data_IF_786326998127
#
_entry.id   IF_786326998127
#
_cell.length_a   1.000
_cell.length_b   1.000
_cell.length_c   1.000
_cell.angle_alpha   90.00
_cell.angle_beta   90.00
_cell.angle_gamma   90.00
#
_symmetry.space_group_name_H-M   'P 1'
#
loop_
_entity.id
_entity.type
_entity.pdbx_description
1 polymer ?
#
# COMPACT_ATOMS: atom_id res chain seq x y z
N UNK A 1 -33.76 10.56 -11.89
CA UNK A 1 -33.13 9.83 -10.99
C UNK A 1 -32.04 9.32 -11.04
N UNK A 2 -30.86 10.16 -10.49
CA UNK A 2 -29.61 10.25 -11.21
C UNK A 2 -29.13 8.88 -10.78
N UNK A 3 -28.10 8.58 -11.86
CA UNK A 3 -27.87 7.03 -11.71
C UNK A 3 -26.26 7.22 -10.01
N UNK A 4 -26.47 6.80 -9.09
CA UNK A 4 -25.37 6.63 -8.52
C UNK A 4 -24.54 5.80 -8.99
N UNK A 5 -23.47 6.71 -9.86
CA UNK A 5 -22.36 6.28 -9.93
C UNK A 5 -21.47 5.49 -9.17
N UNK A 6 -21.67 4.26 -9.12
CA UNK A 6 -20.60 3.84 -7.91
C UNK A 6 -19.22 4.30 -7.96
N UNK A 7 -18.92 4.85 -6.73
CA UNK A 7 -17.26 5.12 -6.85
C UNK A 7 -16.39 4.17 -6.99
N UNK A 8 -15.47 4.16 -8.17
CA UNK A 8 -14.53 3.00 -8.28
C UNK A 8 -13.41 3.20 -7.26
N UNK A 9 -13.00 1.94 -7.16
CA UNK A 9 -11.98 1.88 -6.58
C UNK A 9 -10.62 0.80 -7.37
N UNK A 10 -9.47 1.34 -7.46
CA UNK A 10 -8.12 1.14 -7.64
C UNK A 10 -7.37 0.53 -6.66
N UNK A 11 -7.22 -0.73 -6.67
CA UNK A 11 -6.26 -1.47 -6.09
C UNK A 11 -4.71 -1.75 -6.79
N UNK A 12 -3.48 -1.15 -6.06
CA UNK A 12 -2.43 -1.10 -6.67
C UNK A 12 -1.58 -1.88 -5.83
N UNK A 13 -0.68 -3.03 -6.38
CA UNK A 13 0.07 -4.02 -6.23
C UNK A 13 1.63 -3.28 -7.00
N UNK A 14 2.57 -2.26 -5.46
CA UNK A 14 3.60 -2.34 -6.13
C UNK A 14 4.62 -3.39 -6.07
N UNK A 15 5.40 -4.38 -6.98
CA UNK A 15 6.02 -5.53 -6.89
C UNK A 15 7.63 -4.92 -7.42
N UNK A 16 8.55 -5.67 -6.47
CA UNK A 16 9.98 -5.44 -7.36
C UNK A 16 10.72 -6.98 -6.74
N UNK A 17 10.69 -7.72 -7.59
CA UNK A 17 11.06 -8.92 -7.96
C UNK A 17 10.69 -9.83 -6.85
N UNK A 18 9.30 -10.06 -7.28
CA UNK A 18 8.25 -10.99 -7.05
C UNK A 18 7.47 -11.64 -7.73
N UNK A 19 8.09 -12.52 -8.69
CA UNK A 19 7.92 -13.45 -9.66
C UNK A 19 7.04 -14.67 -9.53
N UNK A 20 7.58 -15.45 -7.88
CA UNK A 20 7.26 -16.67 -7.61
C UNK A 20 5.69 -16.42 -6.73
N UNK A 21 5.46 -15.00 -6.29
CA UNK A 21 4.51 -14.58 -5.11
C UNK A 21 3.37 -13.66 -5.56
N UNK A 22 3.63 -12.71 -6.85
CA UNK A 22 2.72 -11.72 -7.14
C UNK A 22 1.29 -12.49 -7.97
N UNK A 23 1.41 -13.77 -8.42
CA UNK A 23 0.53 -13.95 -9.05
C UNK A 23 -1.18 -14.81 -8.05
N UNK A 24 -0.53 -15.70 -6.96
CA UNK A 24 -1.48 -15.47 -5.91
C UNK A 24 -2.43 -14.45 -5.74
N UNK A 25 -1.32 -13.38 -5.07
CA UNK A 25 -2.17 -11.77 -4.94
C UNK A 25 -2.82 -11.51 -6.06
N UNK A 26 -2.54 -11.22 -7.36
CA UNK A 26 -3.63 -10.92 -8.33
C UNK A 26 -4.70 -11.85 -8.40
N UNK A 27 -4.88 -13.27 -8.34
CA UNK A 27 -5.94 -14.10 -8.29
C UNK A 27 -6.74 -13.69 -7.29
N UNK A 28 -6.29 -13.51 -5.64
CA UNK A 28 -7.21 -13.08 -4.49
C UNK A 28 -7.97 -11.40 -5.50
N UNK A 29 -6.80 -10.99 -6.13
CA UNK A 29 -7.52 -9.29 -6.48
C UNK A 29 -8.27 -9.39 -7.09
N UNK A 30 -8.28 -10.37 -8.23
CA UNK A 30 -9.51 -10.86 -9.18
C UNK A 30 -10.98 -10.94 -8.55
N UNK A 31 -10.89 -11.71 -7.32
CA UNK A 31 -11.81 -12.40 -6.72
C UNK A 31 -12.48 -11.36 -5.92
N UNK A 32 -11.94 -9.90 -5.94
CA UNK A 32 -12.50 -8.83 -4.61
C UNK A 32 -13.26 -8.50 -5.26
N UNK A 33 -14.89 -7.97 -5.25
CA UNK A 33 -16.15 -7.73 -5.19
C UNK A 33 -16.54 -6.41 -5.53
N UNK A 34 -15.35 -5.37 -4.93
CA UNK A 34 -15.24 -3.82 -4.57
C UNK A 34 -14.19 -3.44 -5.40
N UNK A 35 -13.60 -4.12 -5.89
CA UNK A 35 -12.33 -3.68 -6.87
C UNK A 35 -12.61 -3.40 -7.93
N UNK A 36 -12.85 -2.07 -8.39
CA UNK A 36 -12.80 -2.13 -10.09
C UNK A 36 -11.72 -2.20 -11.43
N UNK A 37 -10.31 -2.02 -10.88
CA UNK A 37 -9.50 -2.12 -11.54
C UNK A 37 -8.26 -2.80 -10.46
N UNK A 38 -7.67 -3.69 -11.03
CA UNK A 38 -6.41 -4.28 -10.41
C UNK A 38 -5.09 -3.60 -11.01
N UNK A 39 -4.21 -2.77 -10.73
CA UNK A 39 -3.33 -2.49 -11.44
C UNK A 39 -1.61 -3.20 -11.22
N UNK A 40 -0.84 -3.44 -11.34
CA UNK A 40 0.58 -4.19 -10.62
C UNK A 40 1.86 -2.90 -11.19
N UNK A 41 2.45 -2.62 -10.34
CA UNK A 41 3.80 -1.70 -10.34
C UNK A 41 4.59 -2.33 -10.68
N UNK A 42 5.56 -2.68 -12.01
CA UNK A 42 6.77 -3.50 -11.69
C UNK A 42 7.95 -2.47 -11.47
N UNK A 43 9.00 -2.33 -10.34
CA UNK A 43 9.46 -1.44 -9.81
C UNK A 43 10.98 -1.54 -10.35
N UNK A 44 10.92 -1.93 -11.40
CA UNK A 44 11.87 -2.22 -12.06
C UNK A 44 12.70 -3.25 -11.67
N UNK A 45 11.75 -4.61 -11.96
CA UNK A 45 11.99 -6.21 -11.48
C UNK A 45 12.91 -6.41 -12.94
N UNK A 46 13.65 -7.27 -12.47
CA UNK A 46 14.78 -8.12 -13.32
C UNK A 46 14.17 -9.36 -13.77
N UNK A 47 13.25 -9.65 -13.04
CA UNK A 47 12.48 -11.18 -13.35
C UNK A 47 11.23 -11.21 -14.02
N UNK A 48 10.94 -12.46 -13.69
CA UNK A 48 9.35 -12.31 -14.50
C UNK A 48 8.11 -11.76 -13.84
N UNK A 49 7.99 -10.80 -12.91
CA UNK A 49 7.20 -10.68 -12.18
C UNK A 49 6.66 -9.60 -13.31
N UNK A 50 6.67 -8.78 -14.23
CA UNK A 50 5.77 -7.86 -14.89
C UNK A 50 5.10 -8.88 -16.01
N UNK A 51 5.29 -9.79 -16.63
CA UNK A 51 5.03 -10.73 -17.52
C UNK A 51 4.12 -11.93 -16.76
N UNK A 52 4.15 -12.09 -15.33
CA UNK A 52 3.19 -13.05 -14.88
C UNK A 52 2.23 -12.30 -14.36
N UNK A 53 1.78 -11.07 -14.36
CA UNK A 53 1.43 -9.84 -14.02
C UNK A 53 0.17 -9.64 -15.33
N UNK A 54 1.24 -9.25 -16.17
CA UNK A 54 0.31 -9.30 -17.58
C UNK A 54 -0.76 -10.66 -18.41
N UNK A 55 -0.24 -11.75 -18.07
CA UNK A 55 -0.81 -12.86 -18.11
C UNK A 55 -1.63 -13.43 -17.52
N UNK A 56 -1.74 -12.45 -16.08
CA UNK A 56 -2.94 -12.58 -15.55
C UNK A 56 -3.66 -11.32 -15.78
N UNK A 57 -3.90 -11.02 -16.95
CA UNK A 57 -4.84 -9.75 -17.55
C UNK A 57 -5.27 -8.81 -16.66
N UNK A 58 -3.85 -8.23 -16.01
CA UNK A 58 -4.41 -7.37 -14.75
C UNK A 58 -3.65 -5.82 -16.17
N UNK A 59 -3.68 -4.77 -15.54
CA UNK A 59 -2.75 -3.59 -15.60
C UNK A 59 -1.32 -3.50 -15.25
N UNK A 60 -0.55 -3.36 -16.12
CA UNK A 60 0.67 -3.43 -15.81
C UNK A 60 1.30 -1.94 -15.91
N UNK A 61 1.96 -1.31 -14.64
CA UNK A 61 3.00 -0.20 -15.01
C UNK A 61 4.45 -0.59 -14.74
N UNK A 62 5.08 -0.74 -16.21
CA UNK A 62 6.63 -1.07 -16.00
C UNK A 62 7.48 0.11 -15.96
N UNK A 63 8.13 0.64 -14.45
CA UNK A 63 9.02 1.77 -14.24
C UNK A 63 10.39 0.80 -14.91
N UNK A 64 11.24 2.01 -15.62
CA UNK A 64 12.49 1.50 -15.96
C UNK A 64 13.39 1.24 -15.04
N UNK A 65 13.57 2.21 -13.86
CA UNK A 65 14.25 2.26 -12.49
C UNK A 65 13.88 1.78 -11.39
N UNK A 66 14.40 1.02 -10.28
CA UNK A 66 13.65 1.08 -9.19
C UNK A 66 13.69 2.31 -8.22
N UNK A 67 12.54 3.12 -8.19
CA UNK A 67 12.22 4.17 -7.82
C UNK A 67 11.92 3.90 -5.99
N UNK A 68 11.67 2.50 -5.80
CA UNK A 68 11.45 2.46 -4.11
C UNK A 68 9.61 2.21 -3.88
N UNK A 69 9.55 1.35 -2.52
CA UNK A 69 7.93 1.32 -2.59
C UNK A 69 7.28 2.68 -3.27
N UNK A 70 7.45 4.05 -2.07
CA UNK A 70 6.45 5.39 -2.60
C UNK A 70 6.60 4.91 -3.98
N UNK A 71 7.58 5.39 -4.55
CA UNK A 71 7.64 5.63 -6.27
C UNK A 71 6.64 4.89 -7.39
N UNK A 72 6.33 3.26 -6.79
CA UNK A 72 5.82 2.47 -7.55
C UNK A 72 4.53 2.90 -6.85
N UNK A 73 3.62 3.18 -6.04
CA UNK A 73 3.03 3.44 -5.43
C UNK A 73 2.00 4.82 -5.66
N UNK A 74 2.95 5.69 -6.04
CA UNK A 74 2.83 7.11 -6.94
C UNK A 74 2.57 6.50 -8.12
N UNK A 75 3.57 6.12 -8.96
CA UNK A 75 3.16 5.22 -10.18
C UNK A 75 1.97 4.58 -10.74
N UNK A 76 1.54 4.25 -9.45
CA UNK A 76 -0.08 3.56 -9.63
C UNK A 76 -1.27 4.34 -9.42
N UNK A 77 -1.05 5.01 -8.18
CA UNK A 77 -2.00 6.31 -8.24
C UNK A 77 -2.32 7.30 -9.56
N UNK A 78 -1.47 7.13 -10.42
CA UNK A 78 -0.69 8.37 -11.50
C UNK A 78 -1.82 7.23 -13.05
N UNK A 79 -1.69 5.80 -12.57
CA UNK A 79 -2.06 5.59 -14.22
C UNK A 79 -3.84 4.75 -13.63
N UNK A 80 -4.25 5.72 -12.56
CA UNK A 80 -6.23 5.30 -12.39
C UNK A 80 -6.60 6.66 -12.63
N UNK A 81 -7.78 6.78 -12.63
CA UNK A 81 -8.85 8.09 -12.04
C UNK A 81 -9.40 7.68 -10.65
N UNK A 82 -9.28 6.92 -9.94
CA UNK A 82 -10.51 6.19 -9.17
C UNK A 82 -9.91 7.01 -8.21
N UNK A 83 -11.41 7.40 -6.99
CA UNK A 83 -11.47 7.93 -6.48
C UNK A 83 -11.07 7.95 -4.87
N UNK A 84 -11.34 6.06 -4.81
CA UNK A 84 -10.53 4.65 -4.01
C UNK A 84 -9.48 4.28 -4.22
N UNK A 85 -8.64 4.30 -3.68
CA UNK A 85 -6.99 3.96 -3.80
C UNK A 85 -6.98 2.68 -2.67
N UNK A 86 -6.57 1.19 -2.99
CA UNK A 86 -6.49 0.43 -2.17
C UNK A 86 -4.77 -0.23 -2.47
N UNK A 87 -4.24 -0.18 -1.76
CA UNK A 87 -2.74 -1.07 -1.59
C UNK A 87 -2.44 -2.53 -0.90
N UNK A 88 -1.83 -3.21 -1.56
CA UNK A 88 -1.54 -4.26 -1.29
C UNK A 88 -0.01 -4.78 -1.44
N UNK A 89 0.62 -5.28 -0.65
CA UNK A 89 1.85 -6.06 -0.85
C UNK A 89 1.77 -7.25 -1.96
N UNK A 90 3.39 -7.38 -2.84
CA UNK A 90 2.96 -8.36 -3.86
C UNK A 90 3.55 -9.59 -2.81
N UNK A 91 3.86 -9.79 -2.42
CA UNK A 91 4.31 -10.98 -0.96
C UNK A 91 3.22 -11.58 0.39
N UNK A 92 2.40 -11.33 -0.10
CA UNK A 92 1.32 -11.90 1.05
C UNK A 92 1.02 -13.61 0.84
N UNK A 93 0.60 -14.11 1.88
CA UNK A 93 0.08 -15.05 1.43
C UNK A 93 -1.01 -15.63 2.81
N UNK A 94 -2.14 -16.43 2.35
CA UNK A 94 -3.43 -16.51 2.81
C UNK A 94 -4.20 -15.51 2.44
N UNK A 95 -4.10 -14.34 1.33
CA UNK A 95 -4.80 -13.41 1.05
C UNK A 95 -5.95 -13.96 0.13
N UNK A 96 -6.90 -13.26 0.35
CA UNK A 96 -8.16 -13.95 -0.74
C UNK A 96 -9.25 -12.59 -1.05
N UNK A 97 -9.99 -12.54 -2.03
CA UNK A 97 -10.90 -11.27 -2.35
C UNK A 97 -11.41 -11.02 -1.01
N UNK A 98 -12.28 -11.32 -0.16
CA UNK A 98 -12.83 -11.06 1.08
C UNK A 98 -11.53 -9.79 1.96
N UNK A 99 -10.38 -10.40 1.86
CA UNK A 99 -9.55 -9.70 2.77
C UNK A 99 -9.32 -8.00 1.96
N UNK A 100 -9.50 -8.01 0.99
CA UNK A 100 -9.50 -6.71 -0.21
C UNK A 100 -10.98 -6.18 0.00
N UNK A 101 -11.94 -6.68 0.38
CA UNK A 101 -12.95 -6.36 0.17
C UNK A 101 -13.51 -5.47 1.69
N UNK A 102 -12.76 -6.37 3.00
CA UNK A 102 -13.04 -5.59 3.92
C UNK A 102 -11.99 -4.60 3.99
N UNK A 103 -11.10 -4.43 3.83
CA UNK A 103 -9.91 -3.24 4.04
C UNK A 103 -10.92 -1.84 3.06
N UNK A 104 -11.49 -2.26 2.09
CA UNK A 104 -11.98 -1.50 0.73
C UNK A 104 -13.06 -0.62 1.25
N UNK A 105 -13.81 -1.44 1.69
CA UNK A 105 -15.47 -1.26 2.22
C UNK A 105 -15.58 -0.08 3.41
N UNK A 106 -14.78 -0.01 4.41
CA UNK A 106 -14.84 1.39 5.38
C UNK A 106 -14.71 2.91 4.52
N UNK A 107 -13.67 2.46 3.87
CA UNK A 107 -14.06 3.79 3.06
C UNK A 107 -14.66 3.89 1.83
N UNK A 108 -15.09 3.13 0.87
CA UNK A 108 -16.15 2.70 0.21
C UNK A 108 -17.73 3.72 0.65
N UNK A 109 -18.08 2.92 2.03
CA UNK A 109 -19.26 3.11 2.57
C UNK A 109 -19.02 4.38 2.94
N UNK A 110 -18.07 5.24 3.25
CA UNK A 110 -17.84 6.74 3.82
C UNK A 110 -17.37 6.73 5.35
N UNK A 111 -17.51 5.26 5.71
CA UNK A 111 -17.15 4.93 7.46
C UNK A 111 -16.36 6.02 7.95
N UNK A 112 -14.79 5.77 7.12
CA UNK A 112 -13.60 6.44 7.55
C UNK A 112 -13.16 6.92 5.86
N UNK A 113 -11.45 7.77 6.21
CA UNK A 113 -10.84 8.70 4.91
C UNK A 113 -9.93 7.61 4.82
N UNK A 114 -9.26 6.48 6.11
CA UNK A 114 -8.61 5.75 5.69
C UNK A 114 -8.71 4.50 5.97
N UNK A 115 -9.02 3.15 5.69
CA UNK A 115 -8.69 1.91 6.72
C UNK A 115 -7.42 1.15 6.90
N UNK A 116 -7.14 0.30 7.37
CA UNK A 116 -5.83 -0.22 7.68
C UNK A 116 -5.61 -1.48 7.82
N UNK A 117 -5.37 -2.28 7.59
CA UNK A 117 -4.93 -4.29 7.44
C UNK A 117 -4.36 -4.29 8.21
N UNK A 118 -4.50 -5.30 9.30
CA UNK A 118 -3.87 -5.27 10.52
C UNK A 118 -3.81 -7.24 10.36
N UNK A 119 -2.81 -7.87 10.32
CA UNK A 119 -2.73 -9.44 10.52
C UNK A 119 -2.84 -10.09 11.85
N UNK A 120 -3.60 -10.88 11.97
CA UNK A 120 -4.15 -11.87 13.26
C UNK A 120 -4.65 -13.31 12.35
N UNK A 121 -3.23 -14.20 13.74
CA UNK A 121 -3.85 -15.11 13.50
C UNK A 121 -2.38 -15.83 12.39
N UNK A 122 -1.58 -15.01 12.05
CA UNK A 122 -0.65 -15.80 11.19
C UNK A 122 0.52 -16.45 11.79
N UNK A 123 1.91 -16.50 11.25
CA UNK A 123 2.91 -16.69 12.13
C UNK A 123 3.29 -16.01 13.12
N UNK A 124 3.15 -16.87 14.09
CA UNK A 124 3.59 -15.78 15.79
C UNK A 124 4.43 -14.68 15.60
N UNK A 125 5.17 -14.73 14.98
CA UNK A 125 6.56 -14.02 15.07
C UNK A 125 5.83 -12.39 14.39
N UNK A 126 5.01 -12.46 13.35
CA UNK A 126 4.31 -11.33 12.40
C UNK A 126 3.46 -10.71 13.36
N UNK A 127 2.74 -11.71 14.16
CA UNK A 127 1.56 -10.97 15.20
C UNK A 127 2.36 -10.33 16.22
N UNK A 128 3.27 -10.58 16.90
CA UNK A 128 3.98 -9.77 18.00
C UNK A 128 4.47 -8.26 17.33
N UNK A 129 5.33 -8.19 16.23
CA UNK A 129 5.75 -7.23 15.84
C UNK A 129 4.64 -6.11 14.90
N UNK A 130 3.13 -6.74 15.02
CA UNK A 130 2.21 -5.74 14.52
C UNK A 130 1.34 -5.39 15.74
N UNK A 131 1.34 -5.90 16.60
CA UNK A 131 0.74 -5.53 18.25
C UNK A 131 1.88 -4.47 18.29
N UNK A 132 2.84 -4.28 18.10
CA UNK A 132 3.72 -3.08 18.42
C UNK A 132 3.66 -1.70 17.56
N UNK A 133 3.45 -1.89 16.48
CA UNK A 133 3.18 -1.01 15.49
C UNK A 133 2.61 -2.26 14.13
N UNK A 134 0.91 -1.37 15.02
CA UNK A 134 -0.02 -1.29 13.76
C UNK A 134 -0.33 -0.73 12.47
N UNK A 135 0.57 0.48 12.33
CA UNK A 135 0.74 2.00 12.01
C UNK A 135 1.27 1.37 10.53
N UNK A 136 2.06 0.47 10.64
CA UNK A 136 3.33 -0.11 9.59
C UNK A 136 3.05 -0.87 8.79
N UNK A 137 1.55 -1.37 8.57
CA UNK A 137 0.67 -2.31 7.67
C UNK A 137 0.84 -1.09 6.19
N UNK A 138 1.54 -2.06 5.39
CA UNK A 138 1.60 -1.85 3.95
C UNK A 138 -0.26 -1.70 3.18
N UNK A 139 -1.06 -2.46 3.96
CA UNK A 139 -2.81 -3.13 3.37
C UNK A 139 -3.43 -2.10 3.69
N UNK A 140 -3.65 -1.15 2.48
CA UNK A 140 -4.82 -0.32 3.10
C UNK A 140 -5.85 0.26 1.73
N UNK A 141 -6.66 1.31 2.66
CA UNK A 141 -7.23 1.25 1.41
C UNK A 141 -7.68 3.41 2.09
N UNK A 142 -7.51 3.93 0.67
CA UNK A 142 -7.90 5.61 1.41
C UNK A 142 -8.34 6.60 0.46
N UNK A 143 -9.18 7.14 0.16
CA UNK A 143 -9.53 8.45 -0.64
C UNK A 143 -8.50 8.77 -1.05
N UNK A 144 -7.91 8.78 -2.62
CA UNK A 144 -7.03 9.16 -3.02
C UNK A 144 -6.38 10.43 -2.96
N UNK A 145 -7.38 11.74 -2.59
CA UNK A 145 -6.92 12.93 -2.11
C UNK A 145 -5.68 12.85 -0.66
N UNK A 146 -6.71 12.04 -0.11
CA UNK A 146 -4.89 11.81 0.71
C UNK A 146 -3.73 11.58 1.11
N UNK A 147 -3.76 10.63 -0.14
CA UNK A 147 -2.39 10.16 -0.92
C UNK A 147 -1.87 10.96 -1.61
N UNK A 148 -2.37 11.52 -2.69
CA UNK A 148 -2.26 13.08 -3.34
C UNK A 148 -1.47 14.34 -2.60
N UNK A 149 -1.70 14.46 -1.63
CA UNK A 149 -1.94 15.54 -0.30
C UNK A 149 -0.14 15.29 0.29
N UNK A 150 0.33 14.12 0.12
CA UNK A 150 1.99 14.06 0.15
C UNK A 150 2.83 14.31 -0.84
N UNK A 151 3.09 15.30 -1.22
CA UNK A 151 4.19 15.90 -2.42
C UNK A 151 5.10 15.27 -2.86
N UNK A 152 6.31 14.92 -1.36
CA UNK A 152 7.35 14.05 -1.98
C UNK A 152 7.32 12.55 -1.52
N UNK A 153 6.00 12.07 -1.86
CA UNK A 153 5.63 10.07 -1.34
C UNK A 153 6.25 9.16 -2.47
N UNK A 154 6.74 9.82 -3.69
CA UNK A 154 7.57 9.16 -4.75
C UNK A 154 8.70 9.19 -4.63
N UNK A 155 9.45 10.02 -3.47
CA UNK A 155 10.91 10.38 -3.11
C UNK A 155 10.80 9.02 -1.96
N UNK A 156 9.99 9.02 -1.40
CA UNK A 156 9.92 8.03 0.09
C UNK A 156 10.32 6.25 -0.52
N UNK A 157 11.90 5.69 -0.33
CA UNK A 157 11.92 4.67 -0.84
C UNK A 157 11.21 3.81 0.40
N UNK A 158 11.43 3.66 1.74
CA UNK A 158 11.48 3.24 2.44
C UNK A 158 10.28 3.77 3.45
N UNK A 159 9.37 3.22 4.28
CA UNK A 159 8.78 4.10 5.29
C UNK A 159 7.64 4.52 4.90
N UNK A 160 6.97 4.75 3.75
CA UNK A 160 6.02 5.20 3.28
C UNK A 160 4.96 5.51 3.62
N UNK A 161 4.60 4.19 4.65
CA UNK A 161 3.31 3.78 6.17
C UNK A 161 3.38 4.82 6.78
N UNK A 162 4.72 5.63 7.08
CA UNK A 162 4.85 6.77 7.88
C UNK A 162 4.15 7.57 7.43
N UNK A 163 4.85 8.09 6.24
CA UNK A 163 4.40 9.42 5.65
C UNK A 163 2.86 9.41 5.24
N UNK A 164 2.26 8.45 5.31
CA UNK A 164 0.75 8.15 5.04
C UNK A 164 0.04 8.22 6.04
N UNK A 165 0.66 7.86 7.22
CA UNK A 165 0.08 8.39 8.49
C UNK A 165 0.02 9.66 9.22
N UNK A 166 1.22 10.26 8.77
CA UNK A 166 1.37 11.46 9.26
C UNK A 166 0.55 12.11 8.05
N UNK A 167 0.53 12.14 7.16
CA UNK A 167 -0.48 12.90 6.45
C UNK A 167 -2.08 12.50 6.75
N UNK A 168 -2.68 11.44 7.18
CA UNK A 168 -3.71 11.35 8.02
C UNK A 168 -3.82 12.11 9.09
N UNK A 169 -2.49 12.07 9.90
CA UNK A 169 -3.06 12.69 11.57
C UNK A 169 -2.76 14.38 10.67
N UNK A 170 -2.24 14.80 10.17
CA UNK A 170 -2.52 16.06 10.01
C UNK A 170 -3.75 16.67 9.19
N UNK A 171 -4.20 15.68 8.56
CA UNK A 171 -5.60 15.95 8.10
C UNK A 171 -7.05 15.47 9.07
N UNK A 172 -6.85 15.23 10.11
CA UNK A 172 -7.75 14.35 11.16
C UNK A 172 -8.29 13.50 10.25
N UNK A 173 -7.55 12.82 9.46
CA UNK A 173 -8.60 11.62 8.64
C UNK A 173 -9.20 11.09 9.10
N UNK A 174 -10.54 10.29 9.18
CA UNK A 174 -10.86 9.09 10.08
C UNK A 174 -10.12 8.38 9.46
N UNK A 175 -9.66 7.29 10.35
CA UNK A 175 -8.76 5.78 10.26
C UNK A 175 -9.31 4.79 10.76
N UNK A 176 -9.97 3.84 10.35
CA UNK A 176 -10.34 2.31 11.02
C UNK A 176 -9.65 0.98 10.99
N UNK A 177 -9.31 0.52 11.13
CA UNK A 177 -8.73 -0.59 11.18
C UNK A 177 -9.40 -2.04 10.73
N UNK A 178 -8.71 -2.84 10.02
CA UNK A 178 -9.20 -4.05 9.50
C UNK A 178 -8.56 -5.34 10.24
N UNK A 179 -9.08 -6.33 10.65
CA UNK A 179 -8.76 -7.80 10.60
C UNK A 179 -8.47 -8.20 9.49
N UNK A 180 -7.13 -9.07 9.34
CA UNK A 180 -6.98 -9.38 8.21
C UNK A 180 -6.32 -11.34 8.78
N UNK A 181 -7.62 -12.06 8.98
CA UNK A 181 -7.47 -13.40 9.57
C UNK A 181 -6.56 -14.34 8.66
N UNK A 182 -5.37 -15.36 9.06
CA UNK A 182 -4.75 -16.00 7.79
C UNK A 182 -3.97 -15.04 7.30
N UNK A 183 -3.37 -14.02 7.02
CA UNK A 183 -3.29 -13.36 6.11
C UNK A 183 -1.72 -13.54 6.75
N UNK A 184 -0.67 -13.38 6.03
CA UNK A 184 0.70 -13.07 6.96
C UNK A 184 1.96 -12.40 5.34
N UNK A 185 3.23 -12.20 5.90
CA UNK A 185 3.99 -11.41 4.81
C UNK A 185 4.73 -13.56 4.86
N UNK A 186 5.12 -13.17 3.22
CA UNK A 186 6.07 -14.34 3.20
C UNK A 186 7.46 -13.68 3.71
N UNK A 187 7.89 -14.38 4.89
CA UNK A 187 9.46 -13.94 5.45
C UNK A 187 10.15 -14.57 4.48
N UNK A 188 10.99 -13.38 3.89
CA UNK A 188 11.98 -14.20 3.59
C UNK A 188 13.06 -14.83 3.99
N UNK A 189 12.68 -16.24 4.32
CA UNK A 189 13.61 -17.07 5.22
C UNK A 189 14.87 -17.55 4.53
N UNK A 190 15.93 -16.55 4.21
CA UNK A 190 16.91 -16.41 2.93
C UNK A 190 17.81 -15.46 3.48
N UNK A 191 18.91 -15.72 4.96
CA UNK A 191 19.69 -14.83 5.07
C UNK A 191 20.28 -13.87 4.98
N UNK A 192 19.39 -12.95 6.06
CA UNK A 192 19.91 -11.94 6.76
C UNK A 192 19.93 -11.95 7.95
N UNK A 193 21.19 -12.40 8.55
CA UNK A 193 21.49 -12.89 10.56
C UNK A 193 20.80 -11.70 10.93
N UNK A 194 20.58 -11.62 12.44
CA UNK A 194 20.07 -10.62 13.25
C UNK A 194 20.58 -9.53 13.03
N UNK A 195 21.85 -9.14 12.56
CA UNK A 195 22.65 -8.11 12.52
C UNK A 195 22.00 -6.90 11.63
N UNK A 196 22.13 -7.55 10.18
CA UNK A 196 21.63 -7.13 9.04
C UNK A 196 20.35 -6.31 8.99
N UNK A 197 19.20 -7.33 9.89
CA UNK A 197 18.04 -6.83 10.49
C UNK A 197 17.97 -5.88 11.15
N UNK A 198 18.56 -5.51 11.86
CA UNK A 198 19.47 -4.38 13.14
C UNK A 198 19.16 -3.32 12.08
N UNK A 199 20.12 -2.98 11.39
CA UNK A 199 21.05 -2.19 10.58
C UNK A 199 19.51 -1.88 9.50
N UNK A 200 19.20 -2.63 8.81
CA UNK A 200 18.05 -2.09 8.63
C UNK A 200 16.85 -1.73 8.84
N UNK A 201 16.55 -1.79 9.83
CA UNK A 201 15.56 -0.66 11.06
C UNK A 201 16.31 0.24 10.71
N UNK A 202 17.57 0.04 11.00
CA UNK A 202 18.42 1.82 11.44
C UNK A 202 18.54 2.82 10.43
N UNK A 203 18.10 2.57 9.20
CA UNK A 203 18.28 2.95 7.82
C UNK A 203 16.98 3.65 7.54
N UNK A 204 15.86 2.93 8.14
CA UNK A 204 14.76 2.61 7.86
C UNK A 204 14.59 4.06 8.68
N UNK A 205 14.57 4.19 9.89
CA UNK A 205 14.63 5.01 10.97
C UNK A 205 15.32 6.47 10.48
N UNK A 206 16.00 6.39 10.02
CA UNK A 206 17.36 7.67 9.64
C UNK A 206 16.32 8.09 8.07
N UNK A 207 15.78 6.79 7.57
CA UNK A 207 15.24 7.49 5.77
C UNK A 207 13.80 8.24 6.56
N UNK A 208 13.17 7.55 7.34
CA UNK A 208 12.04 8.45 8.51
C UNK A 208 12.21 9.57 8.78
N UNK A 209 13.26 10.04 9.30
CA UNK A 209 14.07 10.72 10.17
C UNK A 209 14.13 12.24 9.05
N UNK A 210 14.47 12.22 8.04
CA UNK A 210 15.20 12.35 6.97
C UNK A 210 13.86 13.06 5.84
N UNK A 211 12.62 12.14 5.55
CA UNK A 211 11.73 12.58 4.94
C UNK A 211 10.58 13.40 5.92
N UNK A 212 10.82 13.51 7.36
CA UNK A 212 9.85 14.53 8.28
C UNK A 212 10.82 15.92 7.97
N UNK A 213 12.06 15.82 8.27
CA UNK A 213 12.72 16.79 8.30
C UNK A 213 13.10 17.49 6.79
N UNK A 214 12.64 17.16 5.55
CA UNK A 214 11.83 17.64 4.57
C UNK A 214 10.91 18.23 4.28
N UNK A 215 9.74 17.30 4.78
CA UNK A 215 8.76 17.99 5.02
C UNK A 215 8.86 19.20 5.66
N UNK A 216 9.23 19.33 6.92
CA UNK A 216 9.64 20.33 7.70
C UNK A 216 9.60 21.99 6.71
N UNK A 217 10.47 21.50 5.92
CA UNK A 217 11.21 22.20 5.05
C UNK A 217 9.94 22.76 3.62
N UNK A 218 9.22 22.47 3.68
CA UNK A 218 8.30 21.81 2.31
C UNK A 218 7.29 22.32 3.02
N UNK A 219 6.69 23.07 3.78
CA UNK A 219 5.37 23.76 3.93
C UNK A 219 4.81 24.33 2.52
N UNK A 220 3.57 23.58 2.18
CA UNK A 220 2.93 23.62 1.02
C UNK A 220 1.94 25.25 1.66
N UNK A 221 1.96 25.69 1.20
CA UNK A 221 0.31 27.06 1.47
C UNK A 221 -0.56 26.40 1.67
N UNK A 222 -0.96 26.78 2.94
CA UNK A 222 -2.34 27.10 3.64
C UNK A 222 -3.59 27.14 2.37
N UNK A 223 -3.91 26.64 1.83
CA UNK A 223 -5.18 26.45 1.14
C UNK A 223 -6.31 25.54 1.17
N UNK A 224 -7.04 25.94 2.04
CA UNK A 224 -8.38 25.18 2.26
C UNK A 224 -9.30 24.87 1.19
N UNK A 225 -9.62 24.03 0.93
CA UNK A 225 -10.43 24.29 -0.07
C UNK A 225 -11.94 23.66 0.20
N UNK A 226 -12.19 24.00 1.34
CA UNK A 226 -13.24 23.53 2.21
C UNK A 226 -13.51 24.32 2.92
N UNK A 227 -14.68 25.52 2.12
CA UNK A 227 -15.61 26.43 3.31
C UNK A 227 -17.14 25.80 2.48
#
# INVERSE_FOLDING_TARGET
MGESRALKVALIIPAYNEEARIGRVILAAKGAKLVSEVIVVSDGSKDRTAEVAEKLGVKVVRLVHNAGKGGAMAAGVKATTAPIIAFIDADLEGLVGQHIDDIVRPTLENECDMSVGIFRGGRVLSDSAQWITPYLSGQRAMRRELFEGIPYIAEVRMGVEVAINDAAKRRKARVTRVILRGVSNCYKETKMGFVKGVQARGKMWVEITNAKVKNRRRKPPLRSPWR
#
